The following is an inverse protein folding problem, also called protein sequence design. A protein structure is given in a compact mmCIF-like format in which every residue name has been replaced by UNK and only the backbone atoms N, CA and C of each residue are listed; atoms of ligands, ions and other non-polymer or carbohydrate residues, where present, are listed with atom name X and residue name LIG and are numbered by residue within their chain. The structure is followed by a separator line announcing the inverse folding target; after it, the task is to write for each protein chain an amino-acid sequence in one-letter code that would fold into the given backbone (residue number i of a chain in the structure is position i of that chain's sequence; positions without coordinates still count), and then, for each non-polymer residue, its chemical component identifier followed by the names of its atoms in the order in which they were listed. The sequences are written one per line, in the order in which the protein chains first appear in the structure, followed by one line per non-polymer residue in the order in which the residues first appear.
data_IF_459569042580
#
_entry.id   IF_459569042580
#
_cell.length_a   1.000
_cell.length_b   1.000
_cell.length_c   1.000
_cell.angle_alpha   90.00
_cell.angle_beta   90.00
_cell.angle_gamma   90.00
#
_symmetry.space_group_name_H-M   'P 1'
#
loop_
_entity.id
_entity.type
_entity.pdbx_description
1 polymer ?
#
# COMPACT_ATOMS: atom_id res chain seq x y z
N UNK A 1 -15.48 8.14 22.81
CA UNK A 1 -15.38 6.80 22.43
C UNK A 1 -14.28 6.47 21.70
N UNK A 2 -13.20 6.11 22.14
CA UNK A 2 -12.28 5.87 21.56
C UNK A 2 -12.39 5.02 20.19
N UNK A 3 -12.28 5.29 19.04
CA UNK A 3 -12.00 4.93 17.88
C UNK A 3 -11.65 3.97 17.55
N UNK A 4 -12.05 2.81 17.13
CA UNK A 4 -11.57 1.64 17.08
C UNK A 4 -11.27 1.41 15.52
N UNK A 5 -9.67 1.13 14.75
CA UNK A 5 -9.15 1.05 13.70
C UNK A 5 -9.43 -0.40 13.84
N UNK A 6 -10.12 -0.59 12.23
CA UNK A 6 -10.66 -2.46 11.68
C UNK A 6 -9.31 -2.66 10.70
N UNK A 7 -7.73 -2.70 11.28
CA UNK A 7 -7.03 -2.52 9.95
C UNK A 7 -7.59 -3.33 8.78
N UNK A 8 -8.16 -4.60 9.35
CA UNK A 8 -7.95 -5.70 7.97
C UNK A 8 -9.21 -5.11 6.86
N UNK A 9 -10.36 -4.63 7.78
CA UNK A 9 -11.86 -4.36 6.74
C UNK A 9 -11.07 -3.00 6.15
N UNK A 10 -10.58 -1.92 6.74
CA UNK A 10 -9.71 -0.76 6.09
C UNK A 10 -9.07 -0.93 5.27
N UNK A 11 -8.15 -2.28 5.17
CA UNK A 11 -7.30 -2.29 3.68
C UNK A 11 -7.92 -2.78 2.57
N UNK A 12 -9.19 -3.51 3.40
CA UNK A 12 -9.92 -4.19 2.00
C UNK A 12 -10.84 -3.40 1.50
N UNK A 13 -11.05 -2.43 1.64
CA UNK A 13 -11.58 -1.27 1.15
C UNK A 13 -10.49 -0.57 0.54
N UNK A 14 -9.53 -0.72 0.97
CA UNK A 14 -8.46 0.44 0.53
C UNK A 14 -8.26 0.04 -0.90
N UNK A 15 -7.95 -1.60 -0.67
CA UNK A 15 -7.62 -2.49 -2.09
C UNK A 15 -8.89 -2.35 -2.89
N UNK A 16 -10.02 -2.22 -2.66
CA UNK A 16 -10.96 -2.69 -3.40
C UNK A 16 -11.76 -1.19 -4.43
N UNK A 17 -10.87 -0.19 -3.81
CA UNK A 17 -10.93 1.28 -4.55
C UNK A 17 -10.01 1.64 -5.46
N UNK A 18 -8.71 0.73 -5.02
CA UNK A 18 -7.17 0.74 -5.68
C UNK A 18 -8.04 0.08 -7.10
N UNK A 19 -8.32 -1.09 -6.96
CA UNK A 19 -8.92 -1.91 -8.21
C UNK A 19 -9.89 -1.44 -8.86
N UNK A 20 -10.54 -0.99 -8.39
CA UNK A 20 -12.08 0.02 -8.97
C UNK A 20 -11.12 1.14 -10.05
N UNK A 21 -9.95 1.85 -9.40
CA UNK A 21 -9.65 2.22 -10.20
C UNK A 21 -8.34 2.16 -11.23
N UNK A 22 -8.17 0.93 -11.23
CA UNK A 22 -7.41 0.33 -12.22
C UNK A 22 -8.04 -0.60 -13.41
N UNK A 23 -9.21 -1.27 -12.82
CA UNK A 23 -10.65 -1.00 -13.52
C UNK A 23 -10.95 -0.04 -14.59
N UNK A 24 -11.65 0.92 -13.92
CA UNK A 24 -11.58 2.41 -14.41
C UNK A 24 -10.58 2.86 -15.92
N UNK A 25 -9.36 2.72 -15.47
CA UNK A 25 -8.64 3.59 -16.71
C UNK A 25 -7.80 2.09 -17.41
N UNK A 26 -8.85 1.11 -17.51
CA UNK A 26 -8.05 -0.04 -18.72
C UNK A 26 -9.85 -0.42 -19.48
N UNK A 27 -11.00 -0.13 -18.84
CA UNK A 27 -12.34 -0.03 -19.27
C UNK A 27 -12.37 1.38 -20.09
N UNK A 28 -13.86 1.29 -20.55
CA UNK A 28 -14.66 2.59 -21.41
C UNK A 28 -15.36 2.97 -21.06
N UNK A 29 -14.91 3.11 -20.03
CA UNK A 29 -16.57 3.88 -18.92
C UNK A 29 -16.97 4.90 -19.74
N UNK A 30 -18.13 5.26 -19.19
CA UNK A 30 -18.77 6.54 -19.97
C UNK A 30 -18.52 7.57 -18.83
N UNK A 31 -17.79 8.55 -19.03
CA UNK A 31 -17.11 9.62 -18.55
C UNK A 31 -18.59 10.43 -17.62
N UNK A 32 -19.68 10.81 -18.23
CA UNK A 32 -20.32 11.29 -17.39
C UNK A 32 -21.32 10.43 -16.33
N UNK A 33 -21.05 8.88 -16.35
CA UNK A 33 -21.90 8.20 -15.34
C UNK A 33 -20.91 7.59 -13.92
N UNK A 34 -19.17 7.56 -14.53
CA UNK A 34 -18.83 7.38 -13.46
C UNK A 34 -17.62 8.30 -13.12
N UNK A 35 -17.56 9.27 -14.02
CA UNK A 35 -16.11 10.34 -13.63
C UNK A 35 -16.18 10.92 -12.41
N UNK A 36 -17.08 11.50 -12.02
CA UNK A 36 -16.69 12.29 -10.39
C UNK A 36 -16.57 11.15 -9.36
N UNK A 37 -17.07 9.61 -9.58
CA UNK A 37 -16.78 8.73 -8.58
C UNK A 37 -15.30 8.22 -8.95
N UNK A 38 -14.80 8.27 -9.83
CA UNK A 38 -13.14 8.20 -10.29
C UNK A 38 -12.48 9.04 -9.68
N UNK A 39 -12.71 10.40 -9.65
CA UNK A 39 -12.14 11.24 -9.25
C UNK A 39 -11.76 11.38 -7.70
N UNK A 40 -13.35 11.08 -6.69
CA UNK A 40 -13.57 10.52 -5.93
C UNK A 40 -12.81 9.73 -4.72
N UNK A 41 -12.94 8.39 -5.74
CA UNK A 41 -12.06 7.32 -5.39
C UNK A 41 -10.64 7.39 -5.69
N UNK A 42 -10.07 8.11 -6.04
CA UNK A 42 -8.96 8.89 -6.40
C UNK A 42 -8.41 9.40 -4.90
N UNK A 43 -8.98 10.10 -4.54
CA UNK A 43 -8.37 11.41 -3.65
C UNK A 43 -9.15 10.43 -2.31
N UNK A 44 -10.00 9.25 -2.19
CA UNK A 44 -10.15 8.34 -1.20
C UNK A 44 -9.09 7.63 -1.04
N UNK A 45 -8.60 7.12 -2.00
CA UNK A 45 -7.52 6.45 -1.83
C UNK A 45 -6.23 7.24 -1.26
N UNK A 46 -6.18 7.77 -1.90
CA UNK A 46 -4.64 9.13 -1.66
C UNK A 46 -4.96 9.28 0.14
N UNK A 47 -5.72 10.00 0.44
CA UNK A 47 -5.96 9.86 2.22
C UNK A 47 -5.88 8.60 2.42
N UNK A 48 -6.70 7.65 2.81
CA UNK A 48 -6.72 6.37 3.15
C UNK A 48 -5.75 5.60 3.70
N UNK A 49 -4.65 5.66 2.35
CA UNK A 49 -3.32 5.03 2.46
C UNK A 49 -2.51 6.18 3.17
N UNK A 50 -2.41 7.20 2.93
CA UNK A 50 -1.58 7.82 3.55
C UNK A 50 -1.71 7.66 5.30
N UNK A 51 -2.90 7.81 5.33
CA UNK A 51 -3.39 7.78 7.19
C UNK A 51 -2.89 6.26 7.42
N UNK A 52 -3.11 4.80 6.85
CA UNK A 52 -2.83 3.51 7.03
C UNK A 52 -1.51 3.71 7.29
N UNK A 53 -1.04 4.18 6.17
CA UNK A 53 0.99 3.84 6.49
C UNK A 53 1.48 4.90 7.82
N UNK A 54 1.00 5.99 7.98
CA UNK A 54 1.38 6.14 9.06
C UNK A 54 1.16 5.64 10.54
N UNK A 55 -0.21 4.91 10.66
CA UNK A 55 -0.91 4.14 12.12
C UNK A 55 0.06 3.22 11.66
N UNK A 56 0.33 2.40 10.54
CA UNK A 56 1.04 1.10 10.85
C UNK A 56 2.54 1.28 10.89
N UNK A 57 3.25 2.37 10.34
CA UNK A 57 4.85 2.96 10.89
C UNK A 57 4.80 3.23 12.36
N UNK A 58 3.91 3.70 12.77
CA UNK A 58 4.05 4.46 13.86
C UNK A 58 4.10 3.03 15.21
N UNK A 59 3.14 2.18 15.28
CA UNK A 59 3.23 0.94 15.61
C UNK A 59 3.95 -0.09 15.40
N UNK A 60 5.37 -0.15 15.74
CA UNK A 60 6.13 -1.85 15.57
C UNK A 60 5.60 -2.97 16.13
N UNK A 61 4.42 -2.91 17.40
CA UNK A 61 4.59 -4.42 17.98
C UNK A 61 2.54 -4.32 17.67
N UNK A 62 2.48 -3.45 16.48
CA UNK A 62 0.97 -4.18 15.99
C UNK A 62 1.19 -5.48 15.45
N UNK A 63 -0.30 -5.77 16.02
CA UNK A 63 -0.63 -7.37 15.60
C UNK A 63 -0.94 -7.41 14.15
N UNK A 64 -0.45 -8.71 13.85
CA UNK A 64 -0.50 -8.64 11.93
C UNK A 64 0.44 -7.52 11.27
N UNK A 65 1.36 -6.57 11.92
CA UNK A 65 1.62 -5.28 11.23
C UNK A 65 2.27 -6.28 9.46
N UNK A 66 3.45 -7.51 9.87
CA UNK A 66 3.82 -8.10 8.56
C UNK A 66 2.49 -8.01 7.44
N UNK A 67 1.36 -8.65 7.73
CA UNK A 67 0.48 -8.34 6.66
C UNK A 67 -0.17 -7.52 6.12
N UNK A 68 -0.67 -6.31 7.30
CA UNK A 68 -0.69 -5.11 6.91
C UNK A 68 0.01 -3.95 6.08
N UNK A 69 1.51 -4.23 6.27
CA UNK A 69 2.40 -3.71 5.86
C UNK A 69 2.44 -4.22 3.97
N UNK A 70 2.69 -5.82 4.00
CA UNK A 70 2.31 -6.63 2.66
C UNK A 70 0.80 -5.68 1.70
N UNK A 71 0.18 -5.59 2.55
CA UNK A 71 -1.32 -5.68 2.05
C UNK A 71 -1.13 -4.05 1.19
N UNK A 72 -0.89 -3.20 2.73
CA UNK A 72 -1.46 -1.57 2.03
C UNK A 72 -0.35 -1.33 0.98
N UNK A 73 0.99 -2.10 1.01
CA UNK A 73 2.26 -1.84 -0.20
C UNK A 73 1.75 -2.15 -1.48
N UNK A 74 1.34 -3.26 -1.40
CA UNK A 74 0.33 -4.05 -3.02
C UNK A 74 -0.55 -2.81 -2.79
N UNK A 75 -1.54 -2.30 -2.13
CA UNK A 75 -2.94 -1.66 -2.75
C UNK A 75 -2.15 -0.28 -3.26
N UNK A 76 -1.14 0.77 -2.49
CA UNK A 76 -0.86 1.86 -2.75
C UNK A 76 0.17 1.52 -4.37
N UNK A 77 0.68 0.23 -4.39
CA UNK A 77 1.47 0.20 -6.13
C UNK A 77 0.18 -0.11 -6.73
N UNK A 78 -0.59 -0.76 -6.30
CA UNK A 78 -1.88 -0.73 -7.51
C UNK A 78 -2.79 0.68 -7.79
N UNK A 79 -2.61 1.45 -6.47
CA UNK A 79 -3.53 2.68 -6.41
C UNK A 79 -2.69 3.83 -8.14
N UNK A 80 -1.05 3.57 -7.52
CA UNK A 80 0.03 4.66 -8.35
C UNK A 80 -0.51 4.09 -9.65
N UNK A 81 -0.26 2.93 -9.98
CA UNK A 81 -0.34 2.37 -11.12
C UNK A 81 -1.41 2.94 -12.06
N UNK A 82 -2.27 2.51 -11.27
CA UNK A 82 -3.89 2.78 -11.62
C UNK A 82 -4.00 4.32 -12.09
N UNK A 83 -3.88 4.94 -11.28
CA UNK A 83 -4.11 6.45 -11.84
C UNK A 83 -2.59 7.46 -12.60
N UNK A 84 -1.96 6.62 -13.03
CA UNK A 84 -0.93 6.69 -13.74
C UNK A 84 -1.51 6.28 -15.36
N UNK A 85 -1.97 5.48 -15.57
CA UNK A 85 -3.01 4.52 -16.67
C UNK A 85 -3.96 5.72 -16.80
N UNK A 86 -4.56 6.03 -15.85
CA UNK A 86 -5.67 7.25 -15.70
C UNK A 86 -5.86 8.45 -16.62
N UNK A 87 -4.26 8.94 -16.25
CA UNK A 87 -4.19 10.19 -16.93
C UNK A 87 -3.31 10.31 -17.90
N UNK A 88 -3.08 8.79 -18.34
CA UNK A 88 -2.48 8.81 -20.27
C UNK A 88 -3.38 9.57 -21.12
N UNK A 89 -2.59 10.43 -21.96
CA UNK A 89 -3.19 11.07 -22.86
C UNK A 89 -4.22 10.61 -23.89
N UNK A 90 -4.04 9.54 -24.04
CA UNK A 90 -4.88 8.62 -24.59
C UNK A 90 -6.21 7.50 -24.22
N UNK A 91 -6.44 8.06 -23.07
CA UNK A 91 -6.98 6.87 -21.93
C UNK A 91 -8.63 7.53 -22.11
N UNK A 92 -9.50 6.58 -21.83
CA UNK A 92 -11.01 6.59 -21.65
C UNK A 92 -11.18 7.93 -21.11
N UNK A 93 -10.29 8.45 -19.98
CA UNK A 93 -10.65 9.27 -19.13
C UNK A 93 -10.11 10.37 -18.95
N UNK A 94 -8.71 10.31 -20.06
CA UNK A 94 -8.35 11.29 -20.33
C UNK A 94 -8.86 12.83 -20.35
N UNK A 95 -9.88 13.43 -20.95
CA UNK A 95 -10.22 14.38 -21.15
C UNK A 95 -11.11 14.92 -19.57
N UNK A 96 -11.83 13.75 -19.13
CA UNK A 96 -12.33 14.04 -17.71
C UNK A 96 -11.44 14.49 -16.60
N UNK A 97 -9.94 13.85 -16.58
CA UNK A 97 -9.16 13.97 -15.60
C UNK A 97 -7.61 15.03 -15.71
N UNK A 98 -8.35 15.53 -17.15
CA UNK A 98 -7.60 16.67 -17.12
C UNK A 98 -7.31 17.86 -16.74
N UNK A 99 -8.23 18.40 -16.03
CA UNK A 99 -8.39 19.75 -14.83
C UNK A 99 -7.17 19.25 -13.49
N UNK A 100 -7.50 18.18 -13.15
CA UNK A 100 -6.63 17.42 -12.00
C UNK A 100 -5.59 16.46 -12.14
N UNK A 101 -5.05 16.50 -13.71
CA UNK A 101 -4.01 15.68 -14.66
C UNK A 101 -2.54 15.57 -13.55
N UNK A 102 -1.94 17.20 -12.87
CA UNK A 102 -0.59 17.48 -12.44
C UNK A 102 -1.11 16.87 -10.73
N UNK A 103 -2.23 16.91 -10.06
CA UNK A 103 -2.67 16.93 -8.96
C UNK A 103 -2.62 14.99 -8.64
N UNK A 104 -3.17 14.56 -9.33
CA UNK A 104 -3.23 12.38 -9.90
C UNK A 104 -2.26 12.27 -9.61
N UNK A 105 -1.06 13.08 -10.86
CA UNK A 105 0.19 12.83 -11.16
C UNK A 105 1.18 12.81 -9.31
N UNK A 106 0.62 13.83 -8.66
CA UNK A 106 1.60 13.35 -7.48
C UNK A 106 1.33 12.67 -6.86
N UNK A 107 0.11 12.17 -6.90
CA UNK A 107 -0.91 11.43 -6.18
C UNK A 107 0.27 9.47 -6.63
N UNK A 108 0.08 9.62 -7.83
CA UNK A 108 0.44 8.38 -8.30
C UNK A 108 2.01 8.29 -7.94
N UNK A 109 2.97 9.42 -8.04
CA UNK A 109 4.29 9.03 -7.77
C UNK A 109 4.22 8.92 -6.00
N UNK A 110 3.53 9.84 -5.58
CA UNK A 110 3.47 9.22 -4.04
C UNK A 110 3.37 7.62 -3.51
N UNK A 111 2.04 7.55 -4.08
CA UNK A 111 1.77 5.97 -3.75
C UNK A 111 3.07 4.86 -4.09
N UNK A 112 3.99 5.43 -5.20
CA UNK A 112 5.02 4.51 -5.56
C UNK A 112 6.11 4.58 -4.20
N UNK A 113 6.26 5.69 -3.82
CA UNK A 113 7.49 6.10 -2.68
C UNK A 113 6.53 4.97 -1.59
N UNK A 114 5.52 5.24 -1.53
CA UNK A 114 4.90 4.60 0.00
C UNK A 114 4.67 2.79 -0.20
N UNK A 115 4.81 2.66 -1.33
CA UNK A 115 4.59 1.37 -1.58
C UNK A 115 6.52 0.73 -1.66
N UNK A 116 7.08 1.45 -2.05
CA UNK A 116 8.23 1.04 -1.77
C UNK A 116 8.74 1.30 -0.32
N UNK A 117 8.51 2.14 0.26
CA UNK A 117 8.72 2.36 1.93
C UNK A 117 8.32 1.58 2.60
N UNK A 118 6.97 0.77 3.00
CA UNK A 118 6.40 -0.05 3.02
C UNK A 118 6.93 -1.92 2.85
N UNK A 119 7.23 -1.77 1.71
CA UNK A 119 8.07 -2.77 1.04
C UNK A 119 9.50 -3.19 2.01
N UNK A 120 10.48 -1.73 2.04
CA UNK A 120 11.40 -2.12 2.85
C UNK A 120 11.04 -1.89 4.18
N UNK A 121 10.18 -1.45 5.02
CA UNK A 121 10.03 -1.63 6.28
C UNK A 121 9.31 -3.22 6.47
N UNK A 122 8.89 -3.52 5.54
CA UNK A 122 8.22 -5.31 5.93
C UNK A 122 9.87 -5.78 5.64
N UNK A 123 10.80 -5.52 4.82
CA UNK A 123 11.84 -6.56 5.01
C UNK A 123 12.95 -6.37 5.79
N UNK A 124 13.13 -5.34 6.45
CA UNK A 124 13.84 -4.52 7.85
C UNK A 124 12.75 -5.57 8.86
N UNK A 125 11.43 -5.47 8.56
CA UNK A 125 10.90 -6.27 10.09
C UNK A 125 11.00 -7.22 10.00
N UNK A 126 10.76 -8.28 8.44
CA UNK A 126 11.65 -9.76 8.52
C UNK A 126 12.77 -9.97 8.56
N UNK A 127 13.81 -9.30 8.72
CA UNK A 127 15.50 -9.68 9.03
C UNK A 127 15.33 -9.27 10.43
N UNK A 128 14.92 -8.65 11.01
CA UNK A 128 14.76 -8.15 12.84
C UNK A 128 14.45 -9.26 13.37
N UNK A 129 12.97 -10.16 12.97
CA UNK A 129 12.56 -11.54 13.61
C UNK A 129 13.48 -12.91 13.34
N UNK A 130 14.12 -12.55 12.61
CA UNK A 130 15.06 -13.47 11.96
C UNK A 130 16.53 -14.18 12.98
N UNK A 131 16.50 -12.79 13.44
CA UNK A 131 17.92 -12.93 14.32
C UNK A 131 17.44 -13.51 15.71
N UNK A 132 16.45 -13.34 16.37
CA UNK A 132 15.91 -14.37 17.27
C UNK A 132 15.45 -15.92 17.09
N UNK A 133 15.95 -16.66 15.73
CA UNK A 133 15.68 -17.74 15.61
C UNK A 133 17.12 -18.84 15.10
N UNK A 134 17.92 -18.82 14.86
CA UNK A 134 19.30 -19.31 14.66
C UNK A 134 20.72 -18.55 14.81
N UNK A 135 21.32 -17.98 15.74
CA UNK A 135 22.76 -17.81 16.15
C UNK A 135 22.85 -18.17 16.86
N UNK A 136 23.10 -19.46 17.22
CA UNK A 136 24.23 -19.66 18.10
C UNK A 136 25.00 -20.51 16.73
N UNK A 137 26.40 -20.09 17.04
CA UNK A 137 27.22 -19.86 15.91
C UNK A 137 27.78 -21.40 16.37
N UNK A 138 28.03 -22.26 15.51
CA UNK A 138 28.32 -23.51 15.53
C UNK A 138 29.47 -24.06 16.19
N UNK A 139 30.65 -23.15 16.79
CA UNK A 139 31.53 -23.34 17.51
C UNK A 139 30.97 -23.37 18.90
N UNK A 140 29.95 -22.95 19.48
CA UNK A 140 29.41 -22.56 21.12
C UNK A 140 28.70 -24.00 21.10
N UNK A 141 27.85 -24.11 20.04
CA UNK A 141 26.78 -26.26 20.27
C UNK A 141 28.34 -26.74 20.68
N UNK A 142 29.57 -26.65 20.07
CA UNK A 142 30.64 -27.94 20.18
C UNK A 142 31.35 -27.95 21.72
N UNK A 143 31.04 -26.69 22.31
CA UNK A 143 31.28 -26.32 23.83
C UNK A 143 30.45 -27.48 24.46
N UNK A 144 29.27 -26.97 24.24
CA UNK A 144 28.33 -27.44 25.00
C UNK A 144 27.99 -28.90 25.02
N UNK A 145 28.56 -29.58 24.23
CA UNK A 145 28.55 -31.19 23.58
C UNK A 145 29.82 -31.96 24.42
N UNK A 146 31.07 -30.88 24.96
CA UNK A 146 32.08 -31.70 25.24
C UNK A 146 32.03 -31.22 26.38
N UNK A 147 31.25 -30.17 27.51
CA UNK A 147 31.10 -30.11 28.64
C UNK A 147 30.24 -31.20 29.44
N UNK A 148 29.51 -32.03 28.90
CA UNK A 148 28.69 -33.21 29.90
C UNK A 148 29.19 -34.65 29.90
#
# INVERSE_FOLDING_TARGET
MPHVVHYQDDLFLIDSLARFLADASRLDPDPDIVGDAVLGAAKAVDAAIRKLRDLILANAHLVERLDYLKLLARAARTAGDAIDELIRPQGPLAQLVSSSADELKRMAQAHRAVASELSDALHAALDEGGVDGDLVSGDELSELLRGG
#
